data_IF_620992968540
#
_entry.id   IF_620992968540
#
_cell.length_a   1.000
_cell.length_b   1.000
_cell.length_c   1.000
_cell.angle_alpha   90.00
_cell.angle_beta   90.00
_cell.angle_gamma   90.00
#
_symmetry.space_group_name_H-M   'P 1'
#
loop_
_entity.id
_entity.type
_entity.pdbx_description
1 polymer ?
#
# COMPACT_ATOMS: atom_id res chain seq x y z
N UNK A 1 -10.42 2.53 20.83
CA UNK A 1 -10.95 2.38 19.59
C UNK A 1 -10.29 2.83 18.35
N UNK A 2 -9.76 1.80 17.48
CA UNK A 2 -8.87 2.44 16.25
C UNK A 2 -8.44 0.93 15.29
N UNK A 3 -7.42 1.67 14.50
CA UNK A 3 -6.68 0.32 13.29
C UNK A 3 -5.10 -0.03 14.02
N UNK A 4 -5.35 -1.54 13.86
CA UNK A 4 -4.22 -2.14 14.97
C UNK A 4 -3.58 -2.81 12.88
N UNK A 5 -2.59 -2.45 12.84
CA UNK A 5 -1.56 -3.38 11.99
C UNK A 5 -1.72 -4.76 12.36
N UNK A 6 -2.30 -5.79 11.59
CA UNK A 6 -2.19 -7.36 12.09
C UNK A 6 -0.77 -8.07 11.12
N UNK A 7 -0.73 -7.62 9.47
CA UNK A 7 0.22 -8.12 8.81
C UNK A 7 0.43 -7.43 8.01
N UNK A 8 2.09 -7.24 6.83
CA UNK A 8 2.60 -6.69 5.95
C UNK A 8 3.29 -7.41 5.03
N UNK A 9 3.16 -7.32 3.75
CA UNK A 9 4.26 -8.32 2.97
C UNK A 9 5.57 -8.23 3.50
N UNK A 10 5.97 -8.84 3.77
CA UNK A 10 7.30 -9.65 3.68
C UNK A 10 8.52 -8.79 2.98
N UNK A 11 9.76 -8.07 3.69
CA UNK A 11 10.35 -7.59 2.76
C UNK A 11 9.70 -6.98 1.80
N UNK A 12 8.94 -5.64 1.85
CA UNK A 12 8.00 -4.72 0.68
C UNK A 12 9.16 -4.10 -0.10
N UNK A 13 10.19 -3.55 0.74
CA UNK A 13 10.76 -2.98 -0.37
C UNK A 13 11.34 -3.57 -1.33
N UNK A 14 11.65 -4.79 -1.20
CA UNK A 14 12.55 -5.86 -2.18
C UNK A 14 11.54 -6.32 -2.76
N UNK A 15 10.62 -6.76 -2.62
CA UNK A 15 9.42 -7.24 -3.09
C UNK A 15 8.83 -6.04 -4.54
N UNK A 16 8.40 -4.79 -4.17
CA UNK A 16 8.44 -3.82 -4.83
C UNK A 16 9.46 -3.41 -6.02
N UNK A 17 10.57 -3.21 -5.59
CA UNK A 17 11.29 -3.11 -6.58
C UNK A 17 12.00 -4.25 -7.14
N UNK A 18 11.60 -5.92 -6.73
CA UNK A 18 12.10 -6.43 -8.04
C UNK A 18 10.46 -6.61 -9.19
N UNK A 19 9.77 -6.58 -8.48
CA UNK A 19 8.34 -6.25 -9.26
C UNK A 19 8.49 -5.00 -10.69
N UNK A 20 9.17 -4.13 -10.20
CA UNK A 20 9.76 -2.89 -10.87
C UNK A 20 10.71 -3.47 -12.00
N UNK A 21 11.74 -3.89 -11.38
CA UNK A 21 12.79 -4.19 -12.24
C UNK A 21 12.75 -5.32 -13.44
N UNK A 22 11.51 -6.05 -12.99
CA UNK A 22 10.96 -7.61 -13.79
C UNK A 22 10.29 -6.46 -15.28
N UNK A 23 9.43 -5.42 -15.00
CA UNK A 23 9.56 -4.69 -15.93
C UNK A 23 10.02 -3.97 -16.95
N UNK A 24 11.41 -3.72 -16.31
CA UNK A 24 12.43 -3.18 -17.20
C UNK A 24 13.70 -3.67 -17.37
N UNK A 25 13.78 -4.98 -16.81
CA UNK A 25 15.34 -5.49 -16.89
C UNK A 25 14.77 -6.80 -17.56
N UNK A 26 15.49 -7.12 -18.45
CA UNK A 26 15.62 -8.48 -19.14
C UNK A 26 16.40 -9.79 -18.54
N UNK A 27 16.52 -9.13 -17.38
CA UNK A 27 17.37 -10.00 -16.34
C UNK A 27 16.71 -11.28 -15.49
N UNK A 28 17.41 -12.30 -15.45
CA UNK A 28 16.70 -13.45 -14.55
C UNK A 28 16.07 -12.57 -13.02
N UNK A 29 15.66 -13.40 -12.44
CA UNK A 29 15.03 -13.05 -11.08
C UNK A 29 15.66 -13.14 -10.02
N UNK A 30 16.65 -14.23 -10.20
CA UNK A 30 17.52 -14.87 -8.97
C UNK A 30 18.65 -13.82 -8.66
N UNK A 31 18.83 -13.19 -10.23
CA UNK A 31 19.94 -11.97 -10.01
C UNK A 31 18.96 -10.16 -9.66
N UNK A 32 17.48 -10.18 -9.83
CA UNK A 32 16.83 -9.19 -9.48
C UNK A 32 16.94 -9.18 -7.86
N UNK A 33 17.01 -10.25 -7.52
CA UNK A 33 16.97 -10.55 -6.22
C UNK A 33 18.63 -10.11 -5.46
N UNK A 34 19.25 -10.23 -5.88
CA UNK A 34 20.72 -10.23 -4.93
C UNK A 34 21.56 -8.59 -5.43
N UNK A 35 21.38 -8.52 -6.36
CA UNK A 35 22.01 -7.80 -7.34
C UNK A 35 22.09 -6.20 -6.90
N UNK A 36 21.02 -5.79 -6.08
CA UNK A 36 20.67 -4.21 -5.83
C UNK A 36 21.04 -4.11 -4.18
N UNK A 37 21.37 -2.89 -3.79
CA UNK A 37 21.37 -2.51 -2.36
C UNK A 37 19.61 -1.91 -2.63
N UNK A 38 19.68 -1.67 -1.14
CA UNK A 38 18.27 -0.94 -0.34
C UNK A 38 18.19 0.18 -1.32
N UNK A 39 19.35 1.16 -0.78
CA UNK A 39 19.28 2.43 -1.40
C UNK A 39 19.11 2.25 -3.61
N UNK A 40 19.43 1.54 -3.97
CA UNK A 40 19.19 1.38 -5.16
C UNK A 40 17.64 0.88 -5.81
N UNK A 41 16.97 0.08 -4.65
CA UNK A 41 15.71 -0.18 -4.81
C UNK A 41 14.81 1.08 -4.66
N UNK A 42 14.87 1.54 -3.35
CA UNK A 42 14.51 3.27 -2.69
C UNK A 42 14.46 4.24 -3.94
N UNK A 43 15.50 4.34 -4.72
CA UNK A 43 15.56 5.24 -5.92
C UNK A 43 14.78 4.81 -6.97
N UNK A 44 14.75 3.33 -7.59
CA UNK A 44 13.74 3.07 -8.24
C UNK A 44 12.60 3.16 -8.02
N UNK A 45 11.89 2.76 -6.90
CA UNK A 45 10.43 2.92 -6.59
C UNK A 45 10.25 4.61 -6.62
N UNK A 46 10.91 5.09 -5.97
CA UNK A 46 10.58 6.70 -6.44
C UNK A 46 10.49 7.19 -7.46
N UNK A 47 11.74 6.73 -8.64
CA UNK A 47 11.73 7.16 -10.05
C UNK A 47 9.95 6.43 -10.01
N UNK A 48 9.69 5.19 -10.28
CA UNK A 48 8.82 4.38 -10.97
C UNK A 48 7.65 5.35 -10.49
N UNK A 49 7.34 5.31 -9.70
CA UNK A 49 6.24 6.03 -8.72
C UNK A 49 5.73 7.25 -9.46
N UNK A 50 7.07 8.09 -9.53
CA UNK A 50 6.93 9.61 -9.30
C UNK A 50 6.63 9.74 -10.90
N UNK A 51 6.36 8.30 -11.86
CA UNK A 51 6.77 8.69 -13.38
C UNK A 51 5.06 8.18 -13.45
N UNK A 52 3.94 7.70 -12.24
CA UNK A 52 2.75 7.45 -12.37
C UNK A 52 2.66 5.88 -12.59
N UNK A 53 3.66 5.20 -12.30
CA UNK A 53 3.44 3.61 -12.67
C UNK A 53 3.42 3.07 -11.31
N UNK A 54 2.29 3.48 -10.88
CA UNK A 54 1.51 2.56 -9.36
C UNK A 54 1.35 1.00 -9.23
N UNK A 55 1.59 0.43 -10.86
CA UNK A 55 1.16 -1.23 -11.09
C UNK A 55 2.37 -1.91 -10.06
N UNK A 56 3.53 -1.14 -9.53
CA UNK A 56 4.50 -1.97 -8.86
C UNK A 56 4.65 -1.86 -7.69
N UNK A 57 3.82 -0.42 -6.83
CA UNK A 57 3.14 -1.31 -5.44
C UNK A 57 2.17 -1.92 -5.26
N UNK A 58 1.53 -2.04 -6.08
CA UNK A 58 0.03 -3.27 -5.38
C UNK A 58 0.84 -4.52 -4.88
N UNK A 59 2.29 -4.85 -5.65
CA UNK A 59 2.75 -6.18 -4.60
C UNK A 59 2.91 -5.87 -3.44
N UNK A 60 2.81 -4.65 -2.78
CA UNK A 60 2.77 -4.06 -1.15
C UNK A 60 1.57 -4.37 -0.49
N UNK A 61 1.36 -5.70 0.02
CA UNK A 61 0.02 -5.55 0.64
C UNK A 61 -0.11 -5.49 2.41
N UNK A 62 -0.99 -4.82 2.87
CA UNK A 62 -0.77 -4.72 4.39
C UNK A 62 -2.58 -5.21 4.91
N UNK A 63 -2.35 -5.72 5.88
CA UNK A 63 -3.62 -6.29 6.08
C UNK A 63 -4.22 -5.53 7.90
N UNK A 64 -5.23 -5.26 8.44
CA UNK A 64 -5.37 -4.54 9.45
C UNK A 64 -6.57 -5.28 10.11
N UNK A 65 -6.73 -5.10 11.29
CA UNK A 65 -8.15 -5.35 12.51
C UNK A 65 -8.52 -3.78 12.78
N UNK A 66 -9.70 -3.69 12.39
CA UNK A 66 -10.65 -2.20 12.04
C UNK A 66 -11.53 -2.33 13.30
N UNK A 67 -11.85 -1.54 13.79
CA UNK A 67 -12.80 -1.33 14.72
C UNK A 67 -14.34 -0.92 13.88
N UNK A 68 -15.40 -1.85 14.32
CA UNK A 68 -16.60 -1.59 14.04
C UNK A 68 -17.10 -0.36 13.78
N UNK A 69 -16.94 0.99 14.60
CA UNK A 69 -17.34 2.77 14.03
C UNK A 69 -17.16 3.02 12.70
N UNK A 70 -15.95 2.18 12.26
CA UNK A 70 -15.31 2.65 10.78
C UNK A 70 -16.31 2.08 9.40
N UNK A 71 -17.21 1.12 10.06
CA UNK A 71 -18.29 0.25 9.14
C UNK A 71 -18.58 1.20 7.68
N UNK A 72 -19.27 2.55 7.94
CA UNK A 72 -20.12 3.67 7.01
C UNK A 72 -19.04 3.44 5.95
N UNK A 73 -17.84 4.48 6.33
CA UNK A 73 -16.56 4.20 5.32
C UNK A 73 -15.92 3.31 5.15
N UNK A 74 -15.58 2.31 5.27
CA UNK A 74 -15.83 1.03 4.86
C UNK A 74 -16.47 0.43 3.73
N UNK A 75 -17.92 0.29 3.95
CA UNK A 75 -18.87 0.35 3.10
C UNK A 75 -19.01 1.57 1.54
N UNK A 76 -18.74 3.27 1.76
CA UNK A 76 -18.43 3.93 0.86
C UNK A 76 -16.98 3.62 -0.24
N UNK A 77 -15.93 3.02 0.87
CA UNK A 77 -14.69 2.84 0.11
C UNK A 77 -14.90 1.34 -0.67
N UNK A 78 -15.65 0.57 0.00
CA UNK A 78 -15.82 -0.42 -1.00
C UNK A 78 -16.50 -0.73 -2.43
N UNK A 79 -17.65 0.14 -2.46
CA UNK A 79 -18.43 0.25 -3.46
C UNK A 79 -17.33 1.18 -4.66
N UNK A 80 -16.42 2.28 -4.45
CA UNK A 80 -15.67 2.96 -5.05
C UNK A 80 -14.14 2.14 -5.28
N UNK A 81 -14.00 1.09 -4.69
CA UNK A 81 -12.46 0.55 -4.72
C UNK A 81 -12.74 -1.01 -4.49
N UNK A 82 -12.77 -1.68 -5.74
CA UNK A 82 -12.88 -3.45 -5.50
C UNK A 82 -11.62 -3.69 -4.59
N UNK A 83 -10.49 -3.61 -5.01
CA UNK A 83 -9.05 -4.16 -4.81
C UNK A 83 -9.06 -3.86 -3.02
N UNK A 84 -10.18 -3.55 -2.34
CA UNK A 84 -10.17 -3.55 -0.89
C UNK A 84 -10.79 -4.73 -0.57
N UNK A 85 -10.07 -5.77 0.35
CA UNK A 85 -10.64 -7.08 0.45
C UNK A 85 -11.49 -6.49 2.30
N UNK A 86 -12.48 -6.53 2.95
CA UNK A 86 -13.25 -6.67 3.65
C UNK A 86 -13.86 -7.94 4.37
N UNK A 87 -13.31 -8.60 5.32
CA UNK A 87 -13.96 -9.58 6.45
C UNK A 87 -14.89 -9.14 7.86
N UNK A 88 -15.82 -8.91 7.94
CA UNK A 88 -16.62 -9.09 9.26
C UNK A 88 -16.37 -9.86 10.32
N UNK A 89 -15.90 -9.26 11.26
CA UNK A 89 -15.69 -10.59 12.51
C UNK A 89 -16.59 -9.96 14.16
N UNK A 90 -16.98 -10.40 14.73
CA UNK A 90 -17.29 -10.48 16.13
C UNK A 90 -17.04 -8.95 17.06
N UNK A 91 -16.08 -8.39 16.74
CA UNK A 91 -15.47 -7.58 17.06
C UNK A 91 -15.07 -6.16 15.99
N UNK A 92 -15.12 -6.38 15.16
CA UNK A 92 -15.03 -5.34 14.34
C UNK A 92 -14.75 -5.99 12.67
N UNK A 93 -13.47 -5.21 11.85
CA UNK A 93 -13.36 -5.94 10.54
C UNK A 93 -11.99 -6.44 10.34
N UNK A 94 -11.50 -7.27 9.89
CA UNK A 94 -10.48 -7.55 8.85
C UNK A 94 -10.62 -6.96 7.85
N UNK A 95 -9.19 -6.21 7.20
CA UNK A 95 -9.16 -5.03 5.96
C UNK A 95 -8.00 -5.08 5.54
N UNK A 96 -7.80 -5.59 4.52
CA UNK A 96 -6.83 -5.95 3.81
C UNK A 96 -6.48 -5.15 2.27
N UNK A 97 -5.51 -4.36 1.65
CA UNK A 97 -5.18 -3.49 0.81
C UNK A 97 -4.22 -3.42 0.22
N UNK A 98 -3.59 -3.39 -0.90
CA UNK A 98 -2.21 -2.78 -1.63
C UNK A 98 -1.90 -1.30 -1.49
N UNK A 99 -0.89 -1.02 -1.33
CA UNK A 99 -0.11 0.18 -1.47
C UNK A 99 -0.85 1.26 -2.39
N UNK A 100 -1.05 0.68 -3.71
CA UNK A 100 -1.90 0.93 -4.62
C UNK A 100 -3.36 2.25 -4.03
N UNK A 101 -3.96 1.11 -3.99
CA UNK A 101 -5.00 1.28 -3.24
C UNK A 101 -5.01 2.49 -2.21
N UNK A 102 -4.24 2.13 -1.19
CA UNK A 102 -3.60 2.85 -0.22
C UNK A 102 -3.38 4.54 -0.82
N UNK A 103 -2.31 4.45 -1.86
CA UNK A 103 -1.89 5.97 -1.83
C UNK A 103 -3.33 6.38 -2.86
N UNK A 104 -3.93 5.79 -3.82
CA UNK A 104 -5.50 6.76 -4.09
C UNK A 104 -6.60 7.05 -3.28
N UNK A 105 -6.59 6.54 -2.32
CA UNK A 105 -7.45 6.77 -0.71
C UNK A 105 -6.79 7.78 -0.49
N UNK A 106 -5.92 7.92 -0.26
CA UNK A 106 -5.47 9.17 0.17
C UNK A 106 -5.04 10.14 -0.41
N UNK A 107 -5.13 10.11 -1.70
CA UNK A 107 -5.38 11.21 -2.84
C UNK A 107 -6.85 11.41 -3.13
N UNK A 108 -7.54 10.31 -3.00
CA UNK A 108 -8.96 11.01 -3.38
C UNK A 108 -10.13 10.80 -2.39
N UNK A 109 -9.62 10.17 -1.47
CA UNK A 109 -10.54 10.24 -0.31
C UNK A 109 -9.83 10.73 1.40
N UNK A 110 -9.45 11.83 1.28
CA UNK A 110 -8.34 12.56 2.67
C UNK A 110 -8.77 12.79 3.60
N UNK A 111 -10.25 12.91 3.66
CA UNK A 111 -11.44 13.18 4.65
C UNK A 111 -11.75 12.17 5.23
N UNK A 112 -11.50 10.83 5.26
CA UNK A 112 -12.06 9.65 5.60
C UNK A 112 -11.15 9.23 7.27
N UNK A 113 -11.89 9.01 8.04
CA UNK A 113 -10.51 8.86 9.32
C UNK A 113 -10.28 7.39 9.14
N UNK A 114 -10.58 6.34 8.12
CA UNK A 114 -9.74 5.59 7.84
C UNK A 114 -8.76 5.48 7.24
N UNK A 115 -8.74 6.34 6.37
CA UNK A 115 -7.42 7.10 4.98
C UNK A 115 -6.33 7.57 5.96
N UNK A 116 -7.22 8.78 7.15
CA UNK A 116 -6.14 8.89 8.03
C UNK A 116 -5.72 7.95 8.64
N UNK A 117 -6.22 7.09 9.26
CA UNK A 117 -5.51 5.80 10.38
C UNK A 117 -4.45 4.96 9.67
N UNK A 118 -4.71 4.64 8.31
CA UNK A 118 -3.99 4.17 7.49
C UNK A 118 -2.46 4.60 7.34
N UNK A 119 -2.77 5.71 6.53
CA UNK A 119 -1.40 6.46 6.58
C UNK A 119 -0.72 7.03 7.08
N UNK A 120 -0.66 6.46 8.52
CA UNK A 120 0.59 6.14 9.04
C UNK A 120 1.26 5.18 8.77
N UNK A 121 0.88 3.63 8.69
CA UNK A 121 1.81 3.07 8.11
C UNK A 121 2.30 3.50 6.58
N UNK A 122 2.29 4.32 5.71
CA UNK A 122 2.80 4.39 4.51
C UNK A 122 4.08 4.14 4.19
N UNK A 123 4.45 3.33 3.49
CA UNK A 123 6.56 3.04 4.16
C UNK A 123 6.92 4.03 3.78
N UNK A 124 8.08 4.26 3.81
CA UNK A 124 8.92 5.46 3.73
C UNK A 124 9.44 6.23 2.75
N UNK A 125 9.97 4.74 1.94
CA UNK A 125 10.43 4.82 0.20
C UNK A 125 9.18 5.23 -0.76
N UNK A 126 8.27 5.41 -0.07
CA UNK A 126 7.01 5.84 -1.09
C UNK A 126 6.44 7.60 -1.13
N UNK A 127 6.33 8.39 -1.78
CA UNK A 127 6.12 9.52 -1.80
C UNK A 127 4.87 9.53 -0.46
N UNK A 128 5.29 10.65 0.13
CA UNK A 128 3.95 11.00 0.89
C UNK A 128 3.03 11.83 0.31
N UNK A 129 1.74 11.83 0.29
CA UNK A 129 1.07 12.60 -0.34
C UNK A 129 1.47 13.94 0.46
N UNK A 130 1.51 15.16 -0.96
CA UNK A 130 1.43 16.35 -0.72
C UNK A 130 0.64 17.04 0.41
N UNK A 131 0.36 16.66 1.41
CA UNK A 131 -0.60 17.70 2.83
C UNK A 131 -1.09 18.60 2.25
N UNK A 132 -2.52 18.74 1.57
CA UNK A 132 -3.00 19.67 1.06
C UNK A 132 -2.72 20.72 2.00
N UNK A 133 -2.31 21.94 2.28
CA UNK A 133 -2.12 23.38 2.77
C UNK A 133 -3.11 23.64 2.65
#
# INVERSE_FOLDING_TARGET
MGITLLSQTDDMLKVIATAARVCYSGLPLEQLLSRYSEEEDRRLIKKVVGMGHLSVVEHGVMTFKVDDSFKEELFRIMIDKPFLKITETEDGFIVSLNLRTMIELLAEKPELRFTKEISKFLPDFLPKPKSQQ
#
